data_IF_050354515337
#
_entry.id   IF_050354515337
#
_cell.length_a   1.000
_cell.length_b   1.000
_cell.length_c   1.000
_cell.angle_alpha   90.00
_cell.angle_beta   90.00
_cell.angle_gamma   90.00
#
_symmetry.space_group_name_H-M   'P 1'
#
loop_
_entity.id
_entity.type
_entity.pdbx_description
1 polymer ?
#
# COMPACT_ATOMS: atom_id res chain seq x y z
N UNK A 1 8.22 -47.09 9.79
CA UNK A 1 8.90 -45.87 7.80
C UNK A 1 6.79 -45.98 7.89
N UNK A 2 6.98 -44.59 7.26
CA UNK A 2 4.83 -44.33 7.27
C UNK A 2 4.48 -43.80 8.62
N UNK A 3 3.75 -42.66 8.64
CA UNK A 3 3.17 -41.62 7.67
C UNK A 3 3.67 -39.95 8.44
N UNK A 4 4.66 -39.19 7.94
CA UNK A 4 4.46 -37.90 8.43
C UNK A 4 3.90 -37.32 7.47
N UNK A 5 2.55 -37.09 7.22
CA UNK A 5 1.81 -36.57 6.03
C UNK A 5 1.03 -35.56 7.70
N UNK A 6 1.72 -33.84 7.08
CA UNK A 6 1.18 -32.92 7.03
C UNK A 6 -0.20 -32.94 8.35
N UNK A 7 -0.33 -33.12 9.77
CA UNK A 7 -1.24 -32.32 11.20
C UNK A 7 -1.05 -31.00 10.74
N UNK A 8 -1.73 -30.32 9.84
CA UNK A 8 -2.16 -28.95 10.19
C UNK A 8 -3.08 -28.29 11.62
N UNK A 9 -3.48 -27.47 12.21
CA UNK A 9 -3.80 -26.84 13.00
C UNK A 9 -4.76 -26.88 12.44
N UNK A 10 -5.92 -27.31 13.35
CA UNK A 10 -7.10 -27.44 13.20
C UNK A 10 -8.28 -26.61 14.26
N UNK A 11 -9.43 -26.22 14.38
CA UNK A 11 -10.22 -26.41 14.98
C UNK A 11 -10.46 -27.06 16.45
N UNK A 12 -10.34 -27.00 17.72
CA UNK A 12 -10.15 -27.76 18.32
C UNK A 12 -9.04 -28.16 18.90
N UNK A 13 -7.95 -27.67 18.19
CA UNK A 13 -6.65 -27.75 18.93
C UNK A 13 -5.63 -26.75 18.21
N UNK A 14 -6.22 -26.00 18.61
CA UNK A 14 -5.45 -24.20 18.30
C UNK A 14 -4.90 -23.56 19.73
N UNK A 15 -5.06 -23.35 20.44
CA UNK A 15 -4.98 -22.88 21.72
C UNK A 15 -5.62 -22.65 23.18
N UNK A 16 -5.15 -22.87 24.16
CA UNK A 16 -5.93 -22.58 25.26
C UNK A 16 -6.00 -21.83 25.60
N UNK A 17 -7.62 -21.44 25.38
CA UNK A 17 -8.00 -19.80 26.72
C UNK A 17 -8.67 -20.09 27.58
N UNK A 18 -8.90 -19.52 28.23
CA UNK A 18 -9.90 -19.93 29.60
C UNK A 18 -10.51 -18.00 29.86
N UNK A 19 -11.81 -18.44 30.39
CA UNK A 19 -12.55 -17.42 30.46
C UNK A 19 -12.81 -15.84 30.12
N UNK A 20 -12.62 -16.36 28.43
CA UNK A 20 -13.59 -15.00 27.42
C UNK A 20 -14.73 -15.10 27.19
N UNK A 21 -15.66 -14.23 27.02
CA UNK A 21 -16.74 -14.16 26.91
C UNK A 21 -16.97 -13.19 25.82
N UNK A 22 -17.64 -13.75 24.51
CA UNK A 22 -18.33 -12.70 23.42
C UNK A 22 -19.61 -13.11 22.91
N UNK A 23 -19.98 -11.65 22.76
CA UNK A 23 -21.26 -11.30 22.44
C UNK A 23 -21.48 -11.14 21.02
N UNK A 24 -22.14 -11.66 20.07
CA UNK A 24 -22.65 -11.46 18.78
C UNK A 24 -24.17 -11.19 18.62
N UNK A 25 -24.85 -10.23 17.81
CA UNK A 25 -26.10 -9.99 17.60
C UNK A 25 -26.46 -10.90 15.67
N UNK A 26 -27.67 -11.08 15.74
CA UNK A 26 -27.55 -11.72 14.41
C UNK A 26 -27.45 -10.82 13.30
N UNK A 27 -27.29 -11.51 12.30
CA UNK A 27 -26.73 -10.64 11.04
C UNK A 27 -28.20 -10.05 11.00
N UNK A 28 -28.90 -10.49 10.49
CA UNK A 28 -30.71 -9.89 10.48
C UNK A 28 -30.87 -8.31 11.39
N UNK A 29 -30.08 -8.57 12.23
CA UNK A 29 -30.74 -7.27 13.45
C UNK A 29 -29.66 -6.00 13.28
N UNK A 30 -28.74 -6.51 12.82
CA UNK A 30 -27.16 -5.52 12.10
C UNK A 30 -27.54 -4.55 10.99
N UNK A 31 -26.75 -3.53 10.88
CA UNK A 31 -27.32 -3.02 9.76
C UNK A 31 -25.30 -3.81 8.48
N UNK A 32 -25.66 -3.78 7.89
CA UNK A 32 -24.41 -4.41 6.75
C UNK A 32 -23.09 -3.38 6.76
N UNK A 33 -23.66 -2.38 6.59
CA UNK A 33 -22.52 -0.89 6.87
C UNK A 33 -22.93 0.50 7.81
N UNK A 34 -22.44 0.24 9.48
CA UNK A 34 -23.24 0.75 10.32
C UNK A 34 -21.80 2.30 10.29
N UNK A 35 -22.49 3.44 10.28
CA UNK A 35 -21.76 4.33 10.99
C UNK A 35 -20.44 4.90 10.07
N UNK A 36 -20.97 5.22 8.42
CA UNK A 36 -19.73 5.34 7.09
C UNK A 36 -19.59 6.65 7.79
N UNK A 37 -20.17 7.78 8.29
CA UNK A 37 -19.66 9.28 8.11
C UNK A 37 -19.04 9.44 9.56
N UNK A 38 -19.78 8.91 10.02
CA UNK A 38 -19.21 9.06 12.14
C UNK A 38 -17.67 8.42 12.07
N UNK A 39 -17.84 6.65 11.83
CA UNK A 39 -16.90 6.29 12.03
C UNK A 39 -15.72 5.66 10.64
N UNK A 40 -16.76 5.56 9.62
CA UNK A 40 -15.96 5.12 8.50
C UNK A 40 -14.97 5.68 8.09
N UNK A 41 -15.16 6.77 7.63
CA UNK A 41 -14.65 8.12 6.96
C UNK A 41 -12.95 8.88 7.79
N UNK A 42 -13.51 9.11 9.00
CA UNK A 42 -12.69 9.43 10.01
C UNK A 42 -11.41 8.24 9.87
N UNK A 43 -11.92 6.99 10.59
CA UNK A 43 -10.87 5.97 10.24
C UNK A 43 -10.10 5.46 9.18
N UNK A 44 -10.69 6.17 7.81
CA UNK A 44 -10.14 5.99 6.58
C UNK A 44 -9.38 6.89 6.57
N UNK A 45 -9.71 8.11 6.92
CA UNK A 45 -8.29 9.34 6.85
C UNK A 45 -7.38 8.72 7.72
N UNK A 46 -7.82 8.41 9.11
CA UNK A 46 -6.54 8.05 10.11
C UNK A 46 -5.36 6.93 9.43
N UNK A 47 -6.17 6.12 8.50
CA UNK A 47 -5.68 5.36 8.04
C UNK A 47 -4.45 5.54 6.99
N UNK A 48 -4.95 6.43 5.90
CA UNK A 48 -4.21 7.01 4.93
C UNK A 48 -3.05 7.92 5.48
N UNK A 49 -3.49 8.64 6.61
CA UNK A 49 -2.44 10.05 6.90
C UNK A 49 -1.21 9.26 7.62
N UNK A 50 -1.62 7.75 8.19
CA UNK A 50 -0.32 7.56 9.11
C UNK A 50 0.53 6.67 8.07
N UNK A 51 0.36 6.44 6.88
CA UNK A 51 1.02 5.84 5.63
C UNK A 51 1.29 6.68 4.57
N UNK A 52 0.92 7.97 4.69
CA UNK A 52 0.78 8.64 3.29
C UNK A 52 2.63 9.61 3.64
N UNK A 53 3.51 9.45 4.39
CA UNK A 53 4.91 9.82 4.65
C UNK A 53 5.60 8.69 4.51
N UNK A 54 4.94 7.80 4.68
CA UNK A 54 6.08 6.21 4.07
C UNK A 54 6.15 6.05 2.97
N UNK A 55 5.08 6.21 2.22
CA UNK A 55 4.62 5.71 0.89
C UNK A 55 5.41 6.70 -0.16
N UNK A 56 4.44 8.16 0.20
CA UNK A 56 4.48 9.06 -1.11
C UNK A 56 6.50 9.52 -1.13
N UNK A 57 7.13 9.95 -0.10
CA UNK A 57 8.63 10.34 -0.75
C UNK A 57 8.98 9.54 -1.63
N UNK A 58 9.19 8.01 -1.64
CA UNK A 58 9.85 7.51 -2.18
C UNK A 58 9.37 7.66 -3.73
N UNK A 59 8.06 7.81 -3.80
CA UNK A 59 7.08 7.56 -4.88
C UNK A 59 7.47 9.06 -5.82
N UNK A 60 7.37 10.07 -4.85
CA UNK A 60 7.92 11.25 -5.72
C UNK A 60 9.34 11.24 -5.95
N UNK A 61 10.03 10.74 -5.46
CA UNK A 61 11.39 10.83 -6.18
C UNK A 61 11.60 10.09 -6.70
N UNK A 62 10.99 9.08 -7.08
CA UNK A 62 11.30 8.16 -8.48
C UNK A 62 10.56 9.31 -9.67
N UNK A 63 9.32 9.59 -9.39
CA UNK A 63 8.68 10.40 -10.21
C UNK A 63 9.08 11.59 -10.60
N UNK A 64 10.03 12.64 -9.84
CA UNK A 64 11.30 13.35 -10.33
C UNK A 64 12.43 13.26 -11.03
N UNK A 65 12.54 11.76 -10.77
CA UNK A 65 13.95 10.77 -11.30
C UNK A 65 13.34 10.93 -12.55
N UNK A 66 12.25 10.45 -13.03
CA UNK A 66 11.46 9.81 -14.26
C UNK A 66 11.65 11.18 -15.24
N UNK A 67 11.25 12.45 -14.93
CA UNK A 67 10.85 13.50 -15.00
C UNK A 67 11.95 14.14 -15.95
N UNK A 68 12.81 14.73 -14.65
CA UNK A 68 13.95 14.81 -15.36
C UNK A 68 15.15 14.23 -16.21
N UNK A 69 15.42 12.91 -16.17
CA UNK A 69 15.81 11.98 -16.75
C UNK A 69 15.52 11.98 -18.59
N UNK A 70 13.98 11.94 -18.25
CA UNK A 70 13.18 12.49 -19.89
C UNK A 70 13.79 13.54 -20.29
N UNK A 71 13.58 14.66 -19.76
CA UNK A 71 13.85 16.27 -20.29
C UNK A 71 15.25 16.03 -20.43
N UNK A 72 15.80 15.64 -19.60
CA UNK A 72 18.12 15.70 -20.26
C UNK A 72 17.48 15.30 -21.54
N UNK A 73 17.40 13.96 -21.76
CA UNK A 73 17.28 13.13 -22.59
C UNK A 73 17.01 13.75 -23.76
N UNK A 74 16.01 14.50 -23.68
CA UNK A 74 15.63 15.36 -25.30
C UNK A 74 16.53 16.27 -25.02
N UNK A 75 16.79 17.09 -24.15
CA UNK A 75 17.57 18.20 -24.22
C UNK A 75 19.12 17.45 -24.82
N UNK A 76 19.66 16.54 -24.81
CA UNK A 76 20.74 16.20 -25.28
C UNK A 76 20.41 15.38 -26.67
N UNK A 77 19.59 14.89 -27.35
CA UNK A 77 19.52 15.15 -28.76
C UNK A 77 19.24 15.58 -29.41
N UNK A 78 19.30 17.20 -29.07
CA UNK A 78 18.98 18.51 -29.78
C UNK A 78 20.37 19.07 -30.12
N UNK A 79 20.70 19.15 -31.67
CA UNK A 79 22.16 19.74 -31.55
C UNK A 79 22.56 20.95 -31.07
N UNK A 80 23.67 21.30 -30.56
CA UNK A 80 23.70 22.49 -30.36
C UNK A 80 24.54 23.62 -31.20
N UNK A 81 24.64 24.10 -31.48
CA UNK A 81 24.64 25.36 -32.62
C UNK A 81 25.59 25.89 -32.35
N UNK A 82 26.50 26.00 -31.18
CA UNK A 82 28.08 26.42 -30.96
C UNK A 82 28.91 25.32 -31.40
N UNK A 83 28.82 24.30 -31.81
CA UNK A 83 29.69 22.99 -32.40
C UNK A 83 29.64 23.45 -34.05
N UNK A 84 29.12 24.10 -34.20
CA UNK A 84 28.92 24.37 -36.28
C UNK A 84 29.49 25.91 -35.83
N UNK A 85 30.00 26.63 -35.05
CA UNK A 85 30.39 28.45 -35.32
C UNK A 85 31.74 28.43 -36.31
N UNK A 86 32.44 27.29 -36.25
CA UNK A 86 33.51 27.31 -37.09
C UNK A 86 33.99 26.49 -37.67
N UNK A 87 33.05 25.69 -38.22
CA UNK A 87 33.04 24.58 -39.52
C UNK A 87 32.76 25.91 -40.40
N UNK A 88 33.99 26.32 -41.22
CA UNK A 88 34.80 26.68 -42.32
C UNK A 88 35.25 25.92 -42.77
#
# INVERSE_FOLDING_TARGET
>A
RGDTAAMGKHFGNLARVRHVITYSLSPFEQRAIPNVFSHGVPNVMRRFTSQVLKVVPPLAVGYLIYSWGTQEFERLKRKNPADYEHDQ
#
